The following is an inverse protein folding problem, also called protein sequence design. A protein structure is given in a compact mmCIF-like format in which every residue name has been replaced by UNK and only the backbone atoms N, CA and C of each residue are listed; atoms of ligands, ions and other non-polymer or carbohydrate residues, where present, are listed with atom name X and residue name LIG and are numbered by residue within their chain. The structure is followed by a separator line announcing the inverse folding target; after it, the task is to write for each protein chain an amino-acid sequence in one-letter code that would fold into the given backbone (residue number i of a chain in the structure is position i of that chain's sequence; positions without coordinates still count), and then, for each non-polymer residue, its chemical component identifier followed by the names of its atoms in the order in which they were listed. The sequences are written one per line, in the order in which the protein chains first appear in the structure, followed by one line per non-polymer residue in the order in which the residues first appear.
data_IF_557467550807
#
_entry.id   IF_557467550807
#
_cell.length_a   1.000
_cell.length_b   1.000
_cell.length_c   1.000
_cell.angle_alpha   90.00
_cell.angle_beta   90.00
_cell.angle_gamma   90.00
#
_symmetry.space_group_name_H-M   'P 1'
#
loop_
_entity.id
_entity.type
_entity.pdbx_description
1 polymer ?
#
# COMPACT_ATOMS: atom_id res chain seq x y z
N UNK A 1 -4.29 -36.25 4.52
CA UNK A 1 -3.12 -35.84 3.78
C UNK A 1 -2.92 -34.59 3.37
N UNK A 2 -4.01 -34.60 2.22
CA UNK A 2 -3.68 -33.03 1.50
C UNK A 2 -4.35 -32.14 1.58
N UNK A 3 -5.49 -32.69 2.79
CA UNK A 3 -6.26 -31.55 3.14
C UNK A 3 -5.11 -30.74 4.79
N UNK A 4 -4.47 -31.15 5.09
CA UNK A 4 -3.46 -30.53 6.06
C UNK A 4 -2.06 -29.95 5.08
N UNK A 5 -2.27 -30.16 4.18
CA UNK A 5 -1.09 -29.30 3.08
C UNK A 5 -1.84 -27.89 2.47
N UNK A 6 -3.03 -28.31 2.21
CA UNK A 6 -3.78 -27.18 1.48
C UNK A 6 -4.15 -26.03 2.91
N UNK A 7 -4.69 -26.27 4.04
CA UNK A 7 -4.71 -25.65 5.57
C UNK A 7 -3.26 -24.91 5.48
N UNK A 8 -1.66 -25.41 5.80
CA UNK A 8 -0.79 -25.27 5.73
C UNK A 8 -0.29 -24.27 5.03
N UNK A 9 -0.62 -24.44 3.74
CA UNK A 9 -0.38 -23.52 2.85
C UNK A 9 -1.26 -21.97 2.47
N UNK A 10 -2.35 -22.38 2.75
CA UNK A 10 -3.42 -21.18 3.08
C UNK A 10 -2.80 -20.04 4.08
N UNK A 11 -2.33 -21.21 5.23
CA UNK A 11 -2.10 -20.20 6.58
C UNK A 11 -0.79 -19.23 6.61
N UNK A 12 0.16 -20.21 5.85
CA UNK A 12 1.25 -19.73 6.00
C UNK A 12 1.41 -18.33 4.55
N UNK A 13 0.45 -18.18 3.44
CA UNK A 13 0.31 -17.16 2.84
C UNK A 13 -0.56 -16.16 3.62
N UNK A 14 -1.18 -16.65 4.37
CA UNK A 14 -2.71 -15.90 5.36
C UNK A 14 -1.67 -14.59 6.24
N UNK A 15 -0.59 -15.80 6.51
CA UNK A 15 0.35 -15.03 8.07
C UNK A 15 1.22 -13.93 6.93
N UNK A 16 1.63 -14.43 5.42
CA UNK A 16 2.59 -13.52 4.72
C UNK A 16 1.86 -12.06 4.25
N UNK A 17 0.45 -12.40 4.45
CA UNK A 17 0.04 -10.98 3.93
C UNK A 17 -0.27 -9.61 4.97
N UNK A 18 0.01 -10.41 6.30
CA UNK A 18 -0.20 -9.65 7.21
C UNK A 18 0.94 -9.39 7.90
N UNK A 19 2.16 -9.43 7.85
CA UNK A 19 3.79 -9.58 8.13
C UNK A 19 3.67 -8.38 7.07
N UNK A 20 3.36 -8.72 5.97
CA UNK A 20 3.74 -7.45 4.59
C UNK A 20 3.13 -6.30 5.17
N UNK A 21 1.74 -6.42 5.51
CA UNK A 21 1.17 -4.99 5.83
C UNK A 21 2.03 -4.10 7.16
N UNK A 22 1.92 -5.07 8.19
CA UNK A 22 2.81 -4.39 9.29
C UNK A 22 4.45 -3.70 8.78
N UNK A 23 4.51 -4.58 7.39
CA UNK A 23 6.30 -3.67 7.47
C UNK A 23 6.26 -2.42 6.64
N UNK A 24 5.08 -2.58 5.70
CA UNK A 24 4.35 -1.23 5.22
C UNK A 24 4.53 -0.36 6.33
N UNK A 25 3.83 -0.29 7.22
CA UNK A 25 2.85 0.67 8.30
C UNK A 25 4.22 1.35 8.85
N UNK A 26 5.33 0.45 9.50
CA UNK A 26 6.51 0.80 9.94
C UNK A 26 7.54 1.47 9.06
N UNK A 27 7.63 0.98 7.84
CA UNK A 27 8.68 1.93 6.67
C UNK A 27 7.50 3.28 6.17
N UNK A 28 6.24 3.51 6.51
CA UNK A 28 5.66 4.34 6.27
C UNK A 28 5.58 5.43 7.62
N UNK A 29 5.41 5.13 8.74
CA UNK A 29 5.95 6.03 9.78
C UNK A 29 7.35 6.43 9.70
N UNK A 30 8.31 5.54 9.45
CA UNK A 30 9.65 6.05 8.94
C UNK A 30 9.61 7.02 8.03
N UNK A 31 9.25 6.99 7.33
CA UNK A 31 8.81 8.44 6.32
C UNK A 31 8.25 9.48 6.27
N UNK A 32 7.02 9.15 7.42
CA UNK A 32 6.61 10.23 7.97
C UNK A 32 7.40 10.97 8.71
N UNK A 33 8.02 10.60 9.63
CA UNK A 33 9.07 10.88 10.74
C UNK A 33 10.22 11.91 9.81
N UNK A 34 10.55 10.80 8.72
CA UNK A 34 11.79 11.55 8.18
C UNK A 34 11.22 13.50 7.28
N UNK A 35 10.32 13.11 6.87
CA UNK A 35 9.35 14.21 6.35
C UNK A 35 9.15 14.86 7.48
N UNK A 36 8.99 14.65 8.43
CA UNK A 36 8.64 15.69 9.94
C UNK A 36 9.73 16.08 10.29
N UNK A 37 10.75 15.50 10.20
CA UNK A 37 12.25 16.10 11.08
C UNK A 37 12.92 17.21 10.06
N UNK A 38 12.63 17.15 8.37
CA UNK A 38 13.09 17.74 7.67
C UNK A 38 12.66 19.04 7.67
N UNK A 39 11.03 19.03 7.86
CA UNK A 39 10.21 20.12 7.88
C UNK A 39 10.88 20.96 9.55
N UNK A 40 10.84 20.29 10.23
CA UNK A 40 11.35 21.50 11.52
C UNK A 40 12.94 21.69 12.04
N UNK A 41 13.87 21.15 10.98
CA UNK A 41 14.92 21.91 11.14
C UNK A 41 15.40 22.43 10.35
N UNK A 42 13.91 23.19 9.16
CA UNK A 42 14.51 24.19 8.47
C UNK A 42 15.23 23.30 6.86
N UNK A 43 15.09 21.88 6.39
CA UNK A 43 16.20 21.40 5.36
C UNK A 43 15.64 21.77 4.37
N UNK A 44 16.76 21.60 3.60
CA UNK A 44 16.71 22.10 2.16
C UNK A 44 15.04 21.31 1.51
N UNK A 45 14.35 21.99 0.97
CA UNK A 45 13.06 21.24 0.64
C UNK A 45 13.36 20.34 -0.38
N UNK A 46 14.18 20.60 -1.05
CA UNK A 46 14.69 20.00 -2.38
C UNK A 46 14.51 18.12 -1.80
N UNK A 47 15.83 18.13 -1.13
CA UNK A 47 15.27 16.59 0.14
C UNK A 47 14.05 15.63 0.10
N UNK A 48 12.68 16.54 -0.03
CA UNK A 48 11.46 15.94 0.37
C UNK A 48 11.36 15.30 -0.74
N UNK A 49 11.59 15.95 -2.61
CA UNK A 49 11.19 15.06 -3.20
C UNK A 49 11.60 13.75 -3.47
N UNK A 50 12.85 13.29 -3.44
CA UNK A 50 13.32 11.90 -3.11
C UNK A 50 12.69 11.04 -2.72
N UNK A 51 12.34 11.98 -1.44
CA UNK A 51 11.60 10.88 -0.17
C UNK A 51 10.45 10.66 -0.90
N UNK A 52 9.68 11.43 -1.41
CA UNK A 52 8.29 11.51 -1.91
C UNK A 52 8.40 10.41 -2.95
N UNK A 53 8.53 9.87 -3.90
CA UNK A 53 9.18 8.96 -4.78
C UNK A 53 9.32 8.05 -4.64
N UNK A 54 10.62 7.63 -3.79
CA UNK A 54 10.24 6.55 -2.57
C UNK A 54 9.59 6.02 -1.95
N UNK A 55 8.89 6.60 -1.11
CA UNK A 55 7.76 6.27 -0.53
C UNK A 55 6.03 6.03 -1.76
N UNK A 56 6.37 6.54 -2.78
CA UNK A 56 5.57 6.12 -3.65
C UNK A 56 5.97 4.79 -4.63
N UNK A 57 6.84 4.92 -4.73
CA UNK A 57 7.29 3.21 -5.19
C UNK A 57 7.34 2.46 -3.92
N UNK A 58 7.67 2.92 -2.99
CA UNK A 58 7.78 1.30 -1.98
C UNK A 58 6.39 1.09 -1.77
N UNK A 59 4.79 1.97 -2.16
CA UNK A 59 3.65 2.26 -1.93
C UNK A 59 3.01 1.34 -3.23
N UNK A 60 3.29 1.43 -4.14
CA UNK A 60 3.17 0.25 -5.39
C UNK A 60 3.65 -0.87 -4.99
N UNK A 61 5.26 -1.02 -4.33
CA UNK A 61 5.81 -2.05 -4.52
C UNK A 61 5.06 -3.10 -3.83
N UNK A 62 4.20 -2.67 -2.58
CA UNK A 62 3.58 -3.35 -1.39
C UNK A 62 2.69 -3.88 -1.99
N UNK A 63 1.45 -2.79 -2.52
CA UNK A 63 0.65 -3.05 -3.25
C UNK A 63 0.72 -4.19 -4.36
N UNK A 64 1.74 -4.62 -5.15
CA UNK A 64 1.45 -5.51 -6.14
C UNK A 64 2.31 -6.82 -5.42
N UNK A 65 2.40 -6.76 -4.26
CA UNK A 65 2.86 -8.29 -3.37
C UNK A 65 1.91 -8.65 -2.35
N UNK A 66 0.92 -7.80 -1.74
CA UNK A 66 -0.36 -7.83 -1.24
C UNK A 66 -1.47 -8.25 -2.21
N UNK A 67 -1.44 -7.79 -3.74
CA UNK A 67 -2.67 -8.43 -4.68
C UNK A 67 -1.80 -9.75 -4.53
N UNK A 68 -0.42 -10.39 -4.98
CA UNK A 68 -0.08 -11.45 -5.32
C UNK A 68 -0.40 -12.46 -4.31
N UNK A 69 -0.06 -12.28 -2.75
CA UNK A 69 -0.42 -12.93 -1.64
C UNK A 69 -1.40 -13.36 -1.72
N UNK A 70 -2.68 -12.28 -2.05
CA UNK A 70 -4.05 -12.55 -1.90
C UNK A 70 -4.44 -13.90 -3.15
N UNK A 71 -3.96 -13.77 -4.13
CA UNK A 71 -4.51 -14.82 -5.52
C UNK A 71 -3.95 -15.32 -4.91
N UNK A 72 -2.78 -16.34 -3.84
CA UNK A 72 -2.29 -17.40 -3.74
C UNK A 72 -3.42 -17.64 -2.60
N UNK A 73 -3.90 -17.03 -1.53
CA UNK A 73 -4.34 -17.58 -0.28
C UNK A 73 -5.90 -17.42 -1.19
N UNK A 74 -6.65 -17.50 -2.30
CA UNK A 74 -7.53 -17.69 -3.01
C UNK A 74 -7.45 -19.38 -3.80
N UNK A 75 -6.40 -19.34 -4.20
CA UNK A 75 -6.04 -20.44 -4.58
C UNK A 75 -6.16 -21.43 -4.05
N UNK A 76 -5.50 -21.30 -2.72
CA UNK A 76 -5.79 -22.43 -1.47
C UNK A 76 -7.28 -22.34 -0.98
N UNK A 77 -7.72 -21.34 -1.02
CA UNK A 77 -9.23 -21.60 -0.29
C UNK A 77 -9.85 -22.88 -1.40
N UNK A 78 -9.81 -22.48 -3.38
CA UNK A 78 -10.26 -22.98 -3.83
C UNK A 78 -9.70 -24.38 -3.57
N UNK A 79 -8.59 -25.05 -3.22
CA UNK A 79 -8.55 -26.21 -3.34
C UNK A 79 -8.99 -27.01 -1.99
N UNK A 80 -9.70 -26.09 -0.82
CA UNK A 80 -9.48 -25.97 0.70
C UNK A 80 -11.40 -27.18 0.20
N UNK A 81 -12.00 -25.61 -0.54
CA UNK A 81 -13.41 -26.27 -0.75
C UNK A 81 -13.70 -27.38 -2.16
N UNK A 82 -12.30 -27.66 -3.03
CA UNK A 82 -12.43 -28.98 -3.78
C UNK A 82 -12.06 -29.75 -3.03
N UNK A 83 -11.49 -30.13 -1.82
CA UNK A 83 -11.05 -30.92 -1.19
C UNK A 83 -12.42 -31.40 0.38
N UNK A 84 -12.88 -30.29 0.03
CA UNK A 84 -14.09 -30.63 1.05
C UNK A 84 -15.52 -31.15 0.64
N UNK A 85 -15.57 -30.83 -0.91
CA UNK A 85 -16.42 -31.65 -1.72
C UNK A 85 -16.45 -32.80 -1.83
N UNK A 86 -14.92 -33.39 -1.68
CA UNK A 86 -14.66 -34.85 -1.74
C UNK A 86 -15.27 -35.64 -0.64
N UNK A 87 -15.71 -35.30 0.19
CA UNK A 87 -15.99 -35.64 1.91
C UNK A 87 -17.45 -35.30 1.56
N UNK A 88 -18.12 -36.54 1.39
CA UNK A 88 -19.76 -36.72 1.56
C UNK A 88 -20.22 -35.83 2.87
N UNK A 89 -20.10 -34.93 2.99
CA UNK A 89 -21.03 -34.55 4.45
C UNK A 89 -22.35 -33.87 4.05
N UNK A 90 -23.44 -34.76 4.26
CA UNK A 90 -24.59 -34.22 3.86
C UNK A 90 -24.83 -32.58 4.71
N UNK A 91 -25.57 -31.74 3.67
CA UNK A 91 -26.23 -31.01 4.18
C UNK A 91 -27.27 -31.15 5.32
N UNK A 92 -26.70 -30.14 6.13
CA UNK A 92 -27.83 -30.94 7.29
C UNK A 92 -29.23 -28.91 7.47
N UNK A 93 -30.05 -29.47 7.14
CA UNK A 93 -31.01 -28.89 7.29
C UNK A 93 -31.02 -27.07 6.27
N UNK A 94 -30.46 -27.97 4.58
CA UNK A 94 -30.48 -26.51 3.64
C UNK A 94 -29.21 -25.55 4.43
N UNK A 95 -28.11 -25.63 4.61
CA UNK A 95 -27.05 -25.35 5.50
C UNK A 95 -25.83 -26.59 5.38
N UNK A 96 -24.60 -25.64 4.34
CA UNK A 96 -23.59 -26.11 4.36
C UNK A 96 -23.25 -26.71 5.65
N UNK A 97 -22.58 -28.05 5.49
CA UNK A 97 -22.35 -28.35 7.49
C UNK A 97 -21.21 -27.60 7.47
N UNK A 98 -21.23 -28.01 8.81
CA UNK A 98 -20.11 -27.10 9.56
C UNK A 98 -18.76 -27.16 9.55
N UNK A 99 -18.32 -28.44 8.83
CA UNK A 99 -16.60 -28.90 8.26
C UNK A 99 -16.67 -27.95 7.14
N UNK A 100 -17.31 -27.55 6.06
CA UNK A 100 -17.27 -26.56 4.95
C UNK A 100 -16.96 -25.39 5.62
N UNK A 101 -15.90 -24.91 6.05
CA UNK A 101 -16.18 -23.50 6.79
C UNK A 101 -16.47 -22.48 5.35
N UNK A 102 -15.76 -22.61 4.76
CA UNK A 102 -15.50 -21.72 3.77
C UNK A 102 -16.88 -21.52 2.62
N UNK A 103 -17.63 -22.79 2.98
CA UNK A 103 -19.00 -22.48 1.67
C UNK A 103 -19.76 -21.84 2.63
N UNK A 104 -19.81 -22.36 4.04
CA UNK A 104 -21.13 -21.72 4.84
C UNK A 104 -20.38 -20.46 5.10
N UNK A 105 -19.32 -19.82 5.21
CA UNK A 105 -18.96 -18.35 5.04
C UNK A 105 -19.12 -17.70 4.08
N UNK A 106 -19.36 -17.96 3.08
CA UNK A 106 -20.07 -17.75 1.03
C UNK A 106 -21.33 -17.93 1.32
N UNK A 107 -22.43 -19.09 2.34
CA UNK A 107 -23.96 -18.77 2.21
C UNK A 107 -24.26 -17.32 3.12
N UNK A 108 -23.36 -17.36 4.65
CA UNK A 108 -23.41 -16.33 5.00
C UNK A 108 -23.51 -15.18 4.29
N UNK A 109 -22.17 -14.99 4.06
CA UNK A 109 -22.05 -13.82 3.22
C UNK A 109 -22.98 -13.26 2.31
N UNK A 110 -23.85 -14.19 1.23
CA UNK A 110 -24.67 -14.22 -0.17
C UNK A 110 -25.92 -13.74 0.80
N UNK A 111 -26.15 -14.37 1.76
CA UNK A 111 -27.78 -13.66 2.87
C UNK A 111 -27.11 -12.44 3.48
N UNK A 112 -26.26 -12.38 4.05
CA UNK A 112 -26.25 -11.17 4.70
C UNK A 112 -26.07 -9.79 3.35
N UNK A 113 -26.23 -10.16 2.27
CA UNK A 113 -25.91 -9.10 1.04
C UNK A 113 -27.30 -8.81 1.00
N UNK A 114 -27.95 -9.51 1.52
CA UNK A 114 -29.36 -8.68 1.19
C UNK A 114 -30.21 -7.55 1.86
N UNK A 115 -29.39 -7.26 3.10
CA UNK A 115 -29.52 -5.73 3.66
C UNK A 115 -28.47 -4.84 3.13
N UNK A 116 -29.38 -4.02 2.71
CA UNK A 116 -28.04 -2.68 1.81
C UNK A 116 -27.56 -1.83 2.90
N UNK A 117 -27.89 -1.93 4.16
CA UNK A 117 -26.80 -0.78 5.05
C UNK A 117 -25.68 -1.63 5.84
N UNK A 118 -25.42 -3.19 5.50
CA UNK A 118 -24.38 -3.83 5.65
C UNK A 118 -23.68 -4.25 4.26
N UNK A 119 -23.73 -3.66 2.83
CA UNK A 119 -23.47 -3.72 1.79
C UNK A 119 -21.55 -3.82 2.14
N UNK A 120 -21.13 -3.09 2.80
CA UNK A 120 -19.89 -2.78 3.23
C UNK A 120 -19.34 -3.79 3.83
N UNK A 121 -19.21 -5.29 2.97
CA UNK A 121 -18.00 -5.89 3.32
C UNK A 121 -16.68 -5.11 2.59
N UNK A 122 -16.61 -3.98 3.91
CA UNK A 122 -15.10 -3.24 3.94
C UNK A 122 -14.16 -4.66 3.88
N UNK A 123 -13.97 -5.53 2.42
CA UNK A 123 -12.96 -6.37 2.62
C UNK A 123 -11.80 -5.93 3.06
N UNK A 124 -10.96 -6.19 3.92
CA UNK A 124 -9.68 -6.14 4.16
C UNK A 124 -8.99 -5.38 3.23
N UNK A 125 -9.10 -6.51 2.09
CA UNK A 125 -8.56 -6.18 1.08
C UNK A 125 -9.13 -4.73 0.24
N UNK A 126 -9.74 -4.37 -0.16
CA UNK A 126 -10.19 -2.62 -0.49
C UNK A 126 -9.71 -1.70 0.46
N UNK A 127 -9.83 -1.89 1.86
CA UNK A 127 -9.21 -0.99 2.79
C UNK A 127 -7.56 -0.57 2.50
N UNK A 128 -7.24 -2.17 3.03
CA UNK A 128 -5.53 -1.50 2.58
C UNK A 128 -5.33 -0.99 1.04
N UNK A 129 -5.90 -1.69 -0.11
CA UNK A 129 -6.41 -0.81 -1.23
C UNK A 129 -6.09 0.59 -1.13
N UNK A 130 -7.43 1.33 -0.37
CA UNK A 130 -7.53 2.46 0.23
C UNK A 130 -6.11 3.59 0.37
N UNK A 131 -5.65 2.42 1.88
CA UNK A 131 -4.26 2.67 2.05
C UNK A 131 -2.77 3.29 1.48
N UNK A 132 -2.96 2.05 0.62
CA UNK A 132 -1.27 2.17 0.21
C UNK A 132 -1.85 3.50 -1.41
N UNK A 133 -2.76 3.34 -1.92
CA UNK A 133 -3.46 4.84 -2.73
C UNK A 133 -3.19 5.87 -2.08
N UNK A 134 -3.72 6.21 -1.05
CA UNK A 134 -3.13 7.66 -0.21
C UNK A 134 -1.71 7.87 -0.14
N UNK A 135 -1.21 6.91 0.49
CA UNK A 135 0.00 7.24 0.63
C UNK A 135 0.97 7.46 -0.79
N UNK A 136 0.87 6.68 -1.66
CA UNK A 136 1.18 6.90 -3.19
C UNK A 136 0.89 8.25 -3.46
N UNK A 137 -0.38 8.85 -3.53
CA UNK A 137 -0.91 10.12 -3.99
C UNK A 137 -0.72 11.19 -2.85
N UNK A 138 0.12 11.13 -1.27
CA UNK A 138 1.10 11.69 -0.71
C UNK A 138 2.30 12.19 -1.11
N UNK A 139 2.79 10.93 -1.37
CA UNK A 139 4.18 10.96 -2.29
C UNK A 139 4.15 11.64 -3.26
N UNK A 140 3.36 11.85 -3.92
CA UNK A 140 3.09 12.50 -5.30
C UNK A 140 3.06 13.84 -5.22
N UNK A 141 1.82 13.93 -4.37
CA UNK A 141 1.87 15.57 -3.64
C UNK A 141 3.00 16.18 -3.19
N UNK A 142 4.04 15.63 -2.35
CA UNK A 142 5.07 16.01 -1.88
C UNK A 142 6.29 16.25 -2.73
N UNK A 143 5.80 15.41 -3.56
CA UNK A 143 7.39 15.35 -5.05
C UNK A 143 7.01 16.74 -5.43
N UNK A 144 5.24 16.75 -6.37
CA UNK A 144 4.99 17.77 -7.30
C UNK A 144 5.36 19.30 -6.22
N UNK A 145 4.85 19.70 -5.17
CA UNK A 145 4.81 20.30 -4.76
C UNK A 145 6.15 20.87 -4.25
N UNK A 146 7.27 20.39 -3.92
CA UNK A 146 8.82 20.95 -3.98
C UNK A 146 9.18 21.08 -5.24
N UNK A 147 8.10 20.32 -6.34
CA UNK A 147 8.95 21.07 -7.92
C UNK A 147 8.09 22.42 -8.24
N UNK A 148 7.23 22.54 -8.13
CA UNK A 148 6.44 24.02 -8.12
C UNK A 148 6.98 25.25 -7.29
N UNK A 149 7.01 24.91 -6.24
CA UNK A 149 7.83 25.74 -5.03
C UNK A 149 9.06 26.07 -5.75
N UNK A 150 10.18 25.35 -6.30
CA UNK A 150 11.46 25.21 -6.94
C UNK A 150 11.14 26.26 -8.49
N UNK A 151 10.79 27.54 -8.33
CA UNK A 151 10.84 28.29 -10.16
C UNK A 151 11.89 28.87 -9.57
N UNK A 152 12.70 28.43 -10.78
CA UNK A 152 14.12 28.79 -10.61
C UNK A 152 14.45 30.28 -10.43
N UNK A 153 14.74 30.63 -9.60
CA UNK A 153 15.64 32.77 -9.63
C UNK A 153 15.66 33.12 -10.74
N UNK A 154 15.31 34.09 -10.94
CA UNK A 154 15.85 35.07 -12.20
C UNK A 154 16.82 34.89 -12.12
N UNK A 155 18.07 34.68 -13.21
CA UNK A 155 19.05 35.12 -13.23
C UNK A 155 19.61 36.08 -13.58
N UNK A 156 20.10 36.56 -12.14
CA UNK A 156 20.72 38.29 -12.27
C UNK A 156 21.94 38.12 -13.14
N UNK A 157 21.53 38.66 -14.42
CA UNK A 157 22.63 39.54 -15.08
C UNK A 157 23.30 40.58 -13.86
N UNK A 158 24.72 39.81 -13.42
CA UNK A 158 25.53 40.63 -13.09
C UNK A 158 26.04 41.68 -14.06
N UNK A 159 26.11 43.06 -13.52
CA UNK A 159 26.02 43.94 -14.15
C UNK A 159 28.16 44.14 -14.45
N UNK A 160 28.58 44.08 -15.56
CA UNK A 160 29.91 43.71 -15.87
C UNK A 160 30.19 45.25 -14.77
N UNK A 161 31.43 45.19 -14.10
CA UNK A 161 32.11 46.17 -13.84
C UNK A 161 33.40 46.90 -14.89
N UNK A 162 32.58 47.77 -15.15
CA UNK A 162 33.90 48.73 -15.60
C UNK A 162 34.68 49.36 -14.80
N UNK A 163 36.27 48.76 -14.68
CA UNK A 163 36.91 49.48 -14.36
C UNK A 163 37.23 50.99 -14.54
N UNK A 164 37.38 51.73 -13.88
CA UNK A 164 38.07 53.05 -14.17
C UNK A 164 39.55 52.91 -14.59
N UNK A 165 40.04 52.61 -15.48
CA UNK A 165 41.30 53.18 -15.71
C UNK A 165 41.68 54.09 -15.30
N UNK A 166 42.26 54.27 -14.09
CA UNK A 166 42.69 55.80 -13.94
C UNK A 166 44.34 55.69 -14.46
N UNK A 167 44.60 56.91 -15.31
CA UNK A 167 45.49 57.78 -16.19
C UNK A 167 46.35 58.12 -15.02
N UNK A 168 47.22 58.94 -15.01
CA UNK A 168 48.10 59.44 -14.03
C UNK A 168 48.14 60.89 -13.79
N UNK A 169 49.07 61.52 -13.27
CA UNK A 169 50.00 61.60 -13.85
C UNK A 169 51.42 62.18 -12.71
N UNK A 170 52.48 61.93 -13.65
CA UNK A 170 53.77 62.67 -13.43
C UNK A 170 54.59 62.54 -11.57
#
# INVERSE_FOLDING_TARGET
MFRGYAWSYFAYHADQRMKTFNFFLVAAGLFAGGVTTMLRDGGDPRWVCPLGIVLTLLSLTFWKLDQRNRHLVRNAEAALKYLDTLHEFPHQDGVPHVLRIFDRDDYFSERAQMFPLTQGRFSYTKCLGVVFALFALLGLFFAVGSLVIHKPPPMKTQPCATAPFAAGPL
#
